data_IF_397745377055
#
_entry.id   IF_397745377055
#
_cell.length_a   1.000
_cell.length_b   1.000
_cell.length_c   1.000
_cell.angle_alpha   90.00
_cell.angle_beta   90.00
_cell.angle_gamma   90.00
#
_symmetry.space_group_name_H-M   'P 1'
#
loop_
_entity.id
_entity.type
_entity.pdbx_description
1 polymer ?
#
# COMPACT_ATOMS: atom_id res chain seq x y z
N UNK A 1 -17.40 -37.84 8.84
CA UNK A 1 -15.86 -38.03 8.75
C UNK A 1 -15.72 -38.58 7.86
N UNK A 2 -15.70 -38.43 6.64
CA UNK A 2 -14.66 -39.45 5.19
C UNK A 2 -13.15 -40.11 5.43
N UNK A 3 -13.32 -41.19 5.12
CA UNK A 3 -11.78 -42.07 5.23
C UNK A 3 -10.94 -40.51 4.65
N UNK A 4 -10.93 -40.02 4.04
CA UNK A 4 -10.03 -38.87 3.43
C UNK A 4 -9.49 -38.16 4.07
N UNK A 5 -10.93 -37.46 5.17
CA UNK A 5 -10.81 -36.38 6.47
C UNK A 5 -9.97 -37.18 7.30
N UNK A 6 -9.94 -38.51 7.92
CA UNK A 6 -9.25 -39.09 8.69
C UNK A 6 -7.73 -39.55 8.22
N UNK A 7 -7.77 -39.46 7.45
CA UNK A 7 -6.48 -39.72 6.79
C UNK A 7 -5.37 -38.53 6.86
N UNK A 8 -6.03 -37.62 6.47
CA UNK A 8 -5.44 -36.11 6.44
C UNK A 8 -5.29 -35.69 8.25
N UNK A 9 -5.94 -35.77 8.72
CA UNK A 9 -5.78 -35.95 10.63
C UNK A 9 -4.77 -36.98 10.73
N UNK A 10 -4.69 -38.13 10.52
CA UNK A 10 -3.47 -38.84 10.89
C UNK A 10 -2.12 -38.11 10.47
N UNK A 11 -1.77 -37.93 9.31
CA UNK A 11 -0.90 -37.25 8.47
C UNK A 11 -0.37 -36.34 9.55
N UNK A 12 -1.40 -34.71 9.50
CA UNK A 12 -1.29 -34.16 10.56
C UNK A 12 -0.43 -34.10 11.56
N UNK A 13 -0.79 -35.14 12.94
CA UNK A 13 -0.63 -35.39 13.81
C UNK A 13 0.76 -36.23 13.76
N UNK A 14 0.65 -37.36 12.54
CA UNK A 14 2.64 -37.58 12.64
C UNK A 14 3.49 -36.80 12.44
N UNK A 15 3.04 -35.73 11.82
CA UNK A 15 3.97 -34.74 11.47
C UNK A 15 4.07 -33.40 12.77
N UNK A 16 2.78 -33.08 12.96
CA UNK A 16 3.42 -32.42 14.50
C UNK A 16 4.04 -33.36 15.39
N UNK A 17 4.07 -34.37 15.94
CA UNK A 17 5.30 -35.23 16.22
C UNK A 17 6.50 -35.58 16.30
N UNK A 18 6.67 -34.69 14.75
CA UNK A 18 7.87 -34.76 14.20
C UNK A 18 8.55 -33.44 14.33
N UNK A 19 8.37 -32.64 14.25
CA UNK A 19 8.33 -31.24 14.84
C UNK A 19 9.16 -30.83 16.09
N UNK A 20 10.35 -30.83 15.73
CA UNK A 20 10.82 -30.08 17.16
C UNK A 20 10.07 -28.82 18.22
N UNK A 21 9.99 -29.15 19.16
CA UNK A 21 9.24 -27.72 20.23
C UNK A 21 9.71 -26.48 19.33
N UNK A 22 11.18 -26.25 19.39
CA UNK A 22 11.21 -25.00 19.30
C UNK A 22 11.41 -24.68 17.78
N UNK A 23 10.82 -25.72 16.70
CA UNK A 23 10.37 -24.85 15.73
C UNK A 23 9.09 -24.22 15.20
N UNK A 24 8.14 -24.88 16.77
CA UNK A 24 7.00 -24.17 16.68
C UNK A 24 7.12 -22.87 17.01
N UNK A 25 8.03 -22.19 17.85
CA UNK A 25 8.46 -21.10 18.30
C UNK A 25 8.96 -20.06 17.77
N UNK A 26 9.41 -20.75 16.41
CA UNK A 26 10.75 -20.29 15.37
C UNK A 26 10.05 -19.08 14.86
N UNK A 27 10.28 -17.12 14.83
CA UNK A 27 9.72 -16.65 14.05
C UNK A 27 11.11 -16.32 13.12
N UNK A 28 11.20 -16.24 11.98
CA UNK A 28 11.81 -15.17 10.61
C UNK A 28 12.05 -14.52 11.76
N UNK A 29 13.22 -13.72 11.12
CA UNK A 29 13.69 -11.96 11.60
C UNK A 29 12.70 -11.69 10.93
N UNK A 30 12.87 -10.08 11.12
CA UNK A 30 12.19 -9.21 10.47
C UNK A 30 13.68 -8.64 8.90
N UNK A 31 12.49 -8.46 8.29
CA UNK A 31 13.82 -8.79 6.74
C UNK A 31 13.80 -7.22 6.54
N UNK A 32 12.93 -6.07 6.96
CA UNK A 32 12.98 -4.70 7.01
C UNK A 32 14.41 -4.31 7.33
N UNK A 33 14.59 -3.22 6.72
CA UNK A 33 15.77 -2.40 6.49
C UNK A 33 15.23 -1.27 6.23
N UNK A 34 15.92 -0.38 7.87
CA UNK A 34 15.52 0.89 8.16
C UNK A 34 16.31 2.07 7.28
N UNK A 35 15.23 2.57 6.46
CA UNK A 35 15.74 3.98 5.90
C UNK A 35 15.96 4.94 6.29
N UNK A 36 17.19 5.72 6.37
CA UNK A 36 17.48 7.12 6.81
C UNK A 36 16.67 8.08 6.57
N UNK A 37 15.61 8.46 7.41
CA UNK A 37 14.36 9.12 7.28
C UNK A 37 14.73 10.63 5.97
N UNK A 38 15.66 11.45 6.01
CA UNK A 38 16.15 12.18 5.53
C UNK A 38 16.41 11.86 3.88
N UNK A 39 16.51 10.25 3.69
CA UNK A 39 16.34 10.20 2.31
C UNK A 39 15.34 9.43 1.97
N UNK A 40 14.07 9.88 2.55
CA UNK A 40 12.82 9.13 1.90
C UNK A 40 11.94 10.79 1.30
N UNK A 41 12.05 11.02 0.06
CA UNK A 41 11.83 12.59 -0.23
C UNK A 41 9.85 12.27 0.40
N UNK A 42 9.86 13.88 0.41
CA UNK A 42 8.66 14.48 0.60
C UNK A 42 7.50 14.06 0.03
N UNK A 43 6.70 12.80 0.51
CA UNK A 43 5.80 12.48 -0.71
C UNK A 43 4.98 13.77 -1.44
N UNK A 44 4.70 15.00 0.09
CA UNK A 44 4.17 15.66 -0.31
C UNK A 44 4.28 17.10 -1.29
N UNK A 45 5.96 16.44 -1.89
CA UNK A 45 6.23 17.60 -2.29
C UNK A 45 5.68 17.68 -3.87
N UNK A 46 5.03 16.73 -4.64
CA UNK A 46 4.91 16.46 -5.98
C UNK A 46 3.51 16.62 -5.55
N UNK A 47 2.84 15.99 -5.05
CA UNK A 47 1.33 16.76 -4.87
C UNK A 47 0.98 18.29 -4.36
N UNK A 48 1.85 19.01 -3.45
CA UNK A 48 1.73 20.69 -3.40
C UNK A 48 2.12 21.15 -4.82
N UNK A 49 3.38 21.10 -5.44
CA UNK A 49 3.40 21.16 -6.91
C UNK A 49 2.50 20.99 -7.75
N UNK A 50 1.72 19.70 -7.86
CA UNK A 50 0.82 20.09 -9.00
C UNK A 50 -0.17 20.63 -8.59
N UNK A 51 -0.69 20.82 -7.29
CA UNK A 51 -1.40 21.51 -6.61
C UNK A 51 -1.21 23.49 -7.28
N UNK A 52 -0.18 23.79 -7.28
CA UNK A 52 -0.06 24.83 -7.01
C UNK A 52 -0.01 25.07 -8.74
N UNK A 53 0.41 24.39 -9.61
CA UNK A 53 0.51 24.37 -10.90
C UNK A 53 -0.49 24.47 -11.68
N UNK A 54 -1.80 23.67 -11.07
CA UNK A 54 -3.31 24.46 -11.37
C UNK A 54 -3.84 25.52 -10.96
N UNK A 55 -3.63 25.92 -9.81
CA UNK A 55 -4.04 27.30 -9.68
C UNK A 55 -3.33 28.66 -10.55
N UNK A 56 -2.12 28.33 -10.43
CA UNK A 56 -1.09 29.33 -11.65
C UNK A 56 -1.79 29.39 -12.74
N UNK A 57 -2.42 27.84 -13.31
CA UNK A 57 -2.77 28.47 -15.14
C UNK A 57 -4.24 28.76 -15.04
N UNK A 58 -4.80 28.53 -13.71
CA UNK A 58 -6.45 29.14 -13.62
C UNK A 58 -6.19 30.70 -13.80
N UNK A 59 -5.67 30.68 -13.02
CA UNK A 59 -4.71 32.73 -12.82
C UNK A 59 -4.49 33.39 -13.89
N UNK A 60 -3.66 32.61 -14.92
CA UNK A 60 -3.18 33.02 -16.12
C UNK A 60 -4.21 32.48 -17.81
N UNK A 61 -5.10 31.65 -17.54
CA UNK A 61 -5.78 31.32 -18.50
C UNK A 61 -6.09 32.74 -19.77
N UNK A 62 -6.16 32.60 -20.69
CA UNK A 62 -7.09 33.36 -21.48
C UNK A 62 -8.35 33.51 -21.43
N UNK A 63 -9.19 34.60 -21.43
CA UNK A 63 -10.35 35.01 -21.02
C UNK A 63 -11.49 34.05 -22.58
N UNK A 64 -12.11 33.16 -21.49
CA UNK A 64 -12.54 32.16 -22.66
C UNK A 64 -12.68 30.86 -22.46
N UNK A 65 -11.65 30.15 -21.42
CA UNK A 65 -11.50 28.95 -21.39
C UNK A 65 -11.72 28.96 -19.67
N UNK A 66 -12.79 29.44 -19.46
CA UNK A 66 -12.58 28.41 -17.54
C UNK A 66 -13.96 27.45 -18.33
N UNK A 67 -13.42 26.06 -17.36
CA UNK A 67 -14.59 24.77 -17.83
C UNK A 67 -15.46 25.08 -16.70
N UNK A 68 -15.42 26.09 -15.89
CA UNK A 68 -16.57 25.64 -14.73
C UNK A 68 -17.15 27.22 -14.24
N UNK A 69 -17.02 27.92 -15.30
CA UNK A 69 -17.92 29.16 -15.45
C UNK A 69 -18.66 29.40 -16.47
N UNK A 70 -20.12 29.42 -16.36
CA UNK A 70 -21.30 29.57 -17.06
C UNK A 70 -20.80 31.11 -17.08
N UNK A 71 -20.29 31.22 -18.84
CA UNK A 71 -20.33 33.17 -18.95
C UNK A 71 -22.04 32.87 -19.27
N UNK A 72 -22.83 33.32 -19.10
CA UNK A 72 -23.99 34.01 -18.96
C UNK A 72 -23.55 35.70 -19.49
N UNK A 73 -23.57 35.69 -21.03
CA UNK A 73 -23.28 36.90 -21.79
C UNK A 73 -24.52 37.56 -22.05
N UNK A 74 -24.88 38.63 -21.03
CA UNK A 74 -26.32 39.39 -21.19
C UNK A 74 -25.66 40.66 -21.84
#
# INVERSE_FOLDING_TARGET
MSLQQLSARVVNELVIDKIDRDWVSHQLPKDDIPIPAHHIPDQDVEVNFLAESENRWQDTRPFGLCLDHSHNHR
#
